data_IF_451255694917
#
_entry.id   IF_451255694917
#
_cell.length_a   1.000
_cell.length_b   1.000
_cell.length_c   1.000
_cell.angle_alpha   90.00
_cell.angle_beta   90.00
_cell.angle_gamma   90.00
#
_symmetry.space_group_name_H-M   'P 1'
#
loop_
_entity.id
_entity.type
_entity.pdbx_description
1 polymer ?
#
# COMPACT_ATOMS: atom_id res chain seq x y z
N UNK A 1 -6.74 19.48 3.11
CA UNK A 1 -7.63 18.58 3.78
C UNK A 1 -8.50 17.65 2.66
N UNK A 2 -9.25 18.01 1.39
CA UNK A 2 -9.43 17.61 -0.10
C UNK A 2 -8.29 16.69 -0.53
N UNK A 3 -7.07 17.16 -0.28
CA UNK A 3 -6.35 16.14 -1.27
C UNK A 3 -6.01 14.76 -0.16
N UNK A 4 -6.03 15.00 0.75
CA UNK A 4 -6.07 13.87 1.33
C UNK A 4 -7.27 12.10 1.76
N UNK A 5 -8.22 13.08 1.49
CA UNK A 5 -9.43 12.18 1.03
C UNK A 5 -9.50 11.76 -0.49
N UNK A 6 -9.23 12.40 -1.60
CA UNK A 6 -8.56 12.24 -2.67
C UNK A 6 -7.54 10.84 -2.75
N UNK A 7 -6.73 11.19 -2.31
CA UNK A 7 -5.63 10.23 -2.13
C UNK A 7 -6.45 9.23 -1.24
N UNK A 8 -6.59 8.67 -0.79
CA UNK A 8 -7.58 7.95 0.15
C UNK A 8 -8.17 6.91 -1.43
N UNK A 9 -9.54 7.96 -1.56
CA UNK A 9 -10.52 7.40 -2.28
C UNK A 9 -9.71 6.74 -3.53
N UNK A 10 -8.67 6.89 -4.11
CA UNK A 10 -7.45 6.58 -5.41
C UNK A 10 -6.91 5.66 -4.95
N UNK A 11 -6.78 5.44 -3.71
CA UNK A 11 -5.65 3.98 -2.81
C UNK A 11 -6.66 3.00 -2.55
N UNK A 12 -8.41 3.64 -2.23
CA UNK A 12 -9.08 2.44 -2.36
C UNK A 12 -9.37 1.62 -3.67
N UNK A 13 -9.87 2.48 -4.68
CA UNK A 13 -10.03 1.86 -5.99
C UNK A 13 -8.63 0.95 -6.42
N UNK A 14 -7.73 1.52 -6.08
CA UNK A 14 -6.89 0.55 -6.59
C UNK A 14 -6.55 -0.57 -5.30
N UNK A 15 -6.83 -0.75 -4.27
CA UNK A 15 -7.13 -1.98 -3.87
C UNK A 15 -6.01 -2.08 -2.80
N UNK A 16 -5.35 -0.83 -2.27
CA UNK A 16 -4.21 -0.61 -1.70
C UNK A 16 -4.25 -1.13 0.08
N UNK A 17 -5.38 -0.94 0.27
CA UNK A 17 -5.82 -1.18 2.26
C UNK A 17 -5.82 -2.73 2.07
N UNK A 18 -4.93 -3.18 2.42
CA UNK A 18 -4.99 -5.10 2.85
C UNK A 18 -4.87 -4.82 4.53
N UNK A 19 -5.64 -5.23 5.36
CA UNK A 19 -5.21 -5.43 6.64
C UNK A 19 -4.61 -6.40 6.60
N UNK A 20 -3.30 -6.59 7.32
CA UNK A 20 -2.64 -7.79 7.49
C UNK A 20 -2.87 -8.07 8.93
N UNK A 21 -2.72 -9.46 9.42
CA UNK A 21 -2.77 -9.56 10.62
C UNK A 21 -1.46 -9.80 11.24
N UNK A 22 -1.21 -9.40 12.49
CA UNK A 22 0.09 -8.99 13.18
C UNK A 22 0.86 -10.25 13.05
N UNK A 23 0.85 -11.19 12.42
CA UNK A 23 2.17 -11.98 12.27
C UNK A 23 2.53 -11.77 10.65
N UNK A 24 1.77 -11.39 10.17
CA UNK A 24 2.22 -11.43 8.53
C UNK A 24 3.78 -10.26 8.29
N UNK A 25 4.23 -10.96 8.30
CA UNK A 25 5.80 -10.30 7.69
C UNK A 25 6.21 -10.25 6.25
N UNK A 26 5.55 -11.06 5.35
CA UNK A 26 5.33 -10.70 3.74
C UNK A 26 4.26 -10.12 3.47
N UNK A 27 3.98 -9.55 2.46
CA UNK A 27 2.91 -8.57 1.82
C UNK A 27 2.31 -10.05 0.72
N UNK A 28 1.43 -10.01 0.60
CA UNK A 28 0.44 -11.15 0.11
C UNK A 28 0.16 -10.65 -1.21
N UNK A 29 0.41 -9.92 -1.65
CA UNK A 29 0.53 -9.17 -3.57
C UNK A 29 1.47 -9.45 -3.70
N UNK A 30 3.28 -9.11 -3.01
CA UNK A 30 4.61 -9.05 -3.94
C UNK A 30 5.33 -10.14 -3.19
N UNK A 31 4.78 -10.38 -2.10
CA UNK A 31 5.87 -11.45 -0.86
C UNK A 31 7.08 -10.60 -0.12
N UNK A 32 7.15 -9.52 -0.75
CA UNK A 32 8.17 -8.61 0.10
C UNK A 32 7.54 -8.72 1.68
N UNK A 33 8.59 -7.94 1.80
CA UNK A 33 8.11 -7.77 3.61
C UNK A 33 8.43 -6.64 3.83
N UNK A 34 7.15 -6.53 4.80
CA UNK A 34 6.62 -5.25 5.72
C UNK A 34 7.19 -4.77 6.57
N UNK A 35 6.92 -3.87 6.52
CA UNK A 35 7.38 -2.82 8.03
C UNK A 35 6.93 -3.13 9.17
N UNK A 36 7.33 -2.66 10.07
CA UNK A 36 6.63 -2.57 11.33
C UNK A 36 5.14 -2.33 11.12
N UNK A 37 4.46 -1.20 10.31
CA UNK A 37 3.22 -1.30 10.28
C UNK A 37 2.37 -1.75 9.47
N UNK A 38 2.77 -2.93 8.68
CA UNK A 38 2.55 -4.06 7.59
C UNK A 38 2.36 -3.55 6.52
N UNK A 39 2.68 -1.85 6.23
CA UNK A 39 2.81 -1.58 4.63
C UNK A 39 4.14 -1.95 4.01
N UNK A 40 3.80 -2.10 2.80
CA UNK A 40 4.50 -2.67 1.82
C UNK A 40 5.68 -2.21 0.93
N UNK A 41 6.98 -1.37 1.34
CA UNK A 41 7.78 -0.72 0.82
C UNK A 41 7.96 -0.62 -0.95
N UNK A 42 8.03 -2.14 -1.05
CA UNK A 42 7.81 -2.42 -2.81
C UNK A 42 6.84 -2.16 -3.87
N UNK A 43 5.20 -2.63 -3.35
CA UNK A 43 4.41 -2.30 -4.28
C UNK A 43 3.12 -1.63 -3.63
N UNK A 44 3.18 -0.87 -2.58
CA UNK A 44 2.86 0.12 -2.31
C UNK A 44 1.68 -0.22 -1.20
N UNK A 45 1.64 -1.41 -0.90
CA UNK A 45 0.35 -2.19 -0.09
C UNK A 45 0.39 -1.13 1.38
N UNK A 46 -0.95 -1.01 1.73
CA UNK A 46 -0.78 -0.12 2.78
C UNK A 46 -1.83 -1.43 3.99
N UNK A 47 -0.89 -1.72 5.28
CA UNK A 47 -1.95 -2.69 6.10
C UNK A 47 -2.18 -1.89 6.70
N UNK A 48 -2.86 -0.72 6.54
CA UNK A 48 -3.70 0.10 7.58
C UNK A 48 -5.39 0.73 7.04
N UNK A 49 -6.04 0.15 7.56
CA UNK A 49 -7.47 0.81 7.16
C UNK A 49 -7.39 2.06 6.85
N UNK A 50 -8.37 2.76 5.85
CA UNK A 50 -8.30 3.96 5.46
C UNK A 50 -9.31 4.32 6.28
N UNK A 51 -10.10 3.92 7.01
CA UNK A 51 -10.52 4.98 8.29
C UNK A 51 -9.36 5.37 9.71
N UNK A 52 -8.26 4.25 9.63
CA UNK A 52 -7.39 5.12 10.56
C UNK A 52 -6.69 5.85 9.66
N UNK A 53 -6.27 5.86 8.42
CA UNK A 53 -5.83 7.60 7.67
C UNK A 53 -6.34 8.30 7.54
N UNK A 54 -7.85 8.13 7.64
CA UNK A 54 -8.66 9.58 7.53
C UNK A 54 -8.62 10.02 8.86
N UNK A 55 -8.71 8.97 10.51
CA UNK A 55 -8.18 9.94 11.28
C UNK A 55 -6.72 10.80 11.40
N UNK A 56 -5.56 9.95 11.47
CA UNK A 56 -4.60 10.55 11.22
C UNK A 56 -4.45 11.91 10.07
N UNK A 57 -4.91 11.43 9.20
CA UNK A 57 -4.88 12.77 8.18
C UNK A 57 -5.59 14.20 9.11
N UNK A 58 -6.37 13.99 9.82
CA UNK A 58 -7.19 15.24 10.88
C UNK A 58 -5.95 15.89 11.64
N UNK A 59 -5.38 15.14 12.06
CA UNK A 59 -3.74 14.91 13.02
C UNK A 59 -2.42 15.64 12.10
N UNK A 60 -2.19 14.81 11.19
CA UNK A 60 -1.04 14.99 10.23
C UNK A 60 -1.29 14.38 9.05
N UNK A 61 -1.80 15.97 8.11
CA UNK A 61 -2.42 15.97 6.89
C UNK A 61 -1.36 15.23 5.72
N UNK A 62 0.06 16.45 6.19
CA UNK A 62 0.61 16.30 5.16
C UNK A 62 1.82 14.46 4.90
N UNK A 63 2.28 14.07 6.92
CA UNK A 63 2.44 12.74 6.84
C UNK A 63 1.49 12.00 5.91
N UNK A 64 0.46 11.78 6.06
CA UNK A 64 -0.75 11.10 5.56
C UNK A 64 -0.62 11.34 3.69
N UNK A 65 -0.94 12.20 3.44
CA UNK A 65 -0.17 12.89 2.02
C UNK A 65 0.76 12.43 1.15
N UNK A 66 1.98 12.53 1.98
CA UNK A 66 2.91 11.88 1.60
C UNK A 66 3.19 10.22 1.27
N UNK A 67 2.19 9.40 2.34
CA UNK A 67 2.10 8.34 2.45
C UNK A 67 1.87 7.67 1.21
N UNK A 68 0.59 8.26 1.09
CA UNK A 68 -0.50 7.59 0.10
C UNK A 68 0.22 8.29 -1.19
N UNK A 69 0.78 9.02 -1.31
CA UNK A 69 1.08 9.39 -2.53
C UNK A 69 2.09 8.32 -3.48
N UNK A 70 3.14 8.21 -2.30
CA UNK A 70 4.30 7.10 -2.17
C UNK A 70 3.86 5.50 -2.76
N UNK A 71 2.64 5.57 -1.86
CA UNK A 71 1.87 4.11 -2.37
C UNK A 71 1.21 3.84 -3.58
N UNK A 72 0.73 5.00 -3.92
CA UNK A 72 -0.01 4.77 -5.13
C UNK A 72 1.10 4.79 -6.67
N UNK A 73 2.01 5.85 -6.38
CA UNK A 73 3.15 6.10 -7.28
C UNK A 73 3.80 4.89 -7.39
N UNK A 74 4.05 4.12 -6.47
CA UNK A 74 4.77 2.79 -6.23
C UNK A 74 3.82 1.41 -6.75
N UNK A 75 2.33 1.32 -6.87
CA UNK A 75 1.65 0.53 -7.22
C UNK A 75 1.70 1.19 -8.75
N UNK A 76 1.47 2.43 -9.32
CA UNK A 76 1.43 2.70 -10.56
C UNK A 76 2.66 2.07 -11.40
N UNK A 77 3.63 2.35 -10.59
CA UNK A 77 5.07 1.67 -11.31
C UNK A 77 5.59 0.54 -11.25
N UNK A 78 4.59 -0.72 -10.01
CA UNK A 78 4.89 -1.97 -9.57
C UNK A 78 4.41 -2.86 -10.71
N UNK A 79 5.19 -3.34 -11.67
CA UNK A 79 5.26 -4.18 -12.63
C UNK A 79 5.88 -5.80 -11.77
N UNK A 80 4.75 -6.43 -11.28
CA UNK A 80 4.93 -7.91 -10.83
C UNK A 80 6.16 -8.48 -11.84
N UNK A 81 7.22 -8.65 -12.13
CA UNK A 81 8.33 -9.66 -12.30
C UNK A 81 7.62 -10.95 -12.53
N UNK A 82 6.81 -11.61 -13.46
CA UNK A 82 6.19 -13.25 -13.50
C UNK A 82 4.93 -12.56 -14.40
N UNK A 83 4.55 -11.28 -14.66
CA UNK A 83 3.00 -11.29 -15.56
C UNK A 83 3.53 -11.13 -16.93
N UNK A 84 3.92 -12.65 -17.27
CA UNK A 84 3.78 -13.08 -18.85
C UNK A 84 4.58 -14.22 -18.47
N UNK A 85 4.96 -15.52 -18.54
CA UNK A 85 5.64 -16.19 -18.81
C UNK A 85 6.94 -16.64 -18.01
N UNK A 86 7.44 -17.73 -17.42
CA UNK A 86 7.61 -19.01 -17.48
C UNK A 86 7.76 -20.24 -16.53
N UNK A 87 6.87 -21.15 -16.13
CA UNK A 87 7.37 -22.17 -15.28
C UNK A 87 9.19 -22.06 -15.79
N UNK A 88 10.16 -22.10 -15.32
CA UNK A 88 11.54 -22.59 -15.13
C UNK A 88 11.98 -23.53 -14.08
N UNK A 89 11.34 -24.71 -14.78
CA UNK A 89 12.03 -26.03 -13.76
C UNK A 89 13.58 -26.21 -13.66
N UNK A 90 13.61 -26.28 -13.04
CA UNK A 90 15.23 -27.47 -12.90
C UNK A 90 15.15 -27.99 -11.51
#
# INVERSE_FOLDING_TARGET
MVEARELIAEAEVMGLFQPHGAFEVHCSHCHARLDSRGDCATCGLIGRPAAELERRAQTDPEGIGKLLRAAIEKRKNFKPVGARGEKSAD
#
